data_IF_013999106159
#
_entry.id   IF_013999106159
#
_cell.length_a   1.000
_cell.length_b   1.000
_cell.length_c   1.000
_cell.angle_alpha   90.00
_cell.angle_beta   90.00
_cell.angle_gamma   90.00
#
_symmetry.space_group_name_H-M   'P 1'
#
loop_
_entity.id
_entity.type
_entity.pdbx_description
1 polymer ?
#
# COMPACT_ATOMS: atom_id res chain seq x y z
N UNK A 1 -40.79 -5.54 -5.53
CA UNK A 1 -38.71 -5.00 -5.59
C UNK A 1 -38.26 -5.14 -3.84
N UNK A 2 -37.98 -5.78 -3.74
CA UNK A 2 -37.51 -5.59 -2.49
C UNK A 2 -36.10 -5.02 -2.03
N UNK A 3 -35.78 -3.59 -1.71
CA UNK A 3 -34.55 -3.44 -1.86
C UNK A 3 -33.42 -3.73 -1.04
N UNK A 4 -32.42 -4.01 -1.47
CA UNK A 4 -31.79 -5.26 -0.17
C UNK A 4 -30.62 -3.77 0.03
N UNK A 5 -30.33 -4.34 1.57
CA UNK A 5 -29.76 -3.54 2.55
C UNK A 5 -28.30 -3.24 2.15
N UNK A 6 -27.98 -1.81 1.81
CA UNK A 6 -26.84 -1.38 1.35
C UNK A 6 -25.63 -1.97 2.32
N UNK A 7 -24.84 -2.83 1.75
CA UNK A 7 -23.62 -2.90 2.61
C UNK A 7 -23.27 -2.21 3.89
N UNK A 8 -22.71 -2.28 4.80
CA UNK A 8 -22.11 -1.45 5.83
C UNK A 8 -20.89 -0.99 5.31
N UNK A 9 -20.13 -1.44 4.95
CA UNK A 9 -18.41 -1.30 4.11
C UNK A 9 -19.06 -0.30 3.84
N UNK A 10 -20.29 -0.23 2.25
CA UNK A 10 -20.23 1.05 1.51
C UNK A 10 -20.48 1.82 2.27
N UNK A 11 -21.50 2.09 3.12
CA UNK A 11 -22.00 3.14 4.25
C UNK A 11 -20.91 3.76 4.85
N UNK A 12 -20.13 2.86 5.39
CA UNK A 12 -18.51 3.22 6.12
C UNK A 12 -17.34 4.34 4.63
N UNK A 13 -17.19 3.44 3.85
CA UNK A 13 -16.77 4.36 2.41
C UNK A 13 -17.30 6.00 2.52
N UNK A 14 -18.82 6.05 2.20
CA UNK A 14 -19.59 7.03 1.82
C UNK A 14 -19.03 7.47 2.96
N UNK A 15 -19.66 7.77 4.49
CA UNK A 15 -19.46 8.26 5.27
C UNK A 15 -18.10 9.21 5.50
N UNK A 16 -17.03 8.07 5.24
CA UNK A 16 -15.41 8.83 5.32
C UNK A 16 -15.46 9.86 3.83
N UNK A 17 -15.76 9.15 2.86
CA UNK A 17 -16.01 10.23 1.59
C UNK A 17 -16.54 11.80 2.20
N UNK A 18 -17.96 11.68 2.80
CA UNK A 18 -17.92 13.02 3.14
C UNK A 18 -17.46 13.65 4.30
N UNK A 19 -16.86 13.32 5.16
CA UNK A 19 -15.46 13.54 6.17
C UNK A 19 -14.44 13.69 5.72
N UNK A 20 -13.93 13.51 4.85
CA UNK A 20 -13.09 13.99 4.01
C UNK A 20 -13.16 15.17 3.16
N UNK A 21 -14.38 15.42 2.53
CA UNK A 21 -14.63 16.31 1.96
C UNK A 21 -15.01 17.67 2.46
N UNK A 22 -15.49 17.53 3.82
CA UNK A 22 -15.73 18.46 4.75
C UNK A 22 -14.64 19.04 5.72
N UNK A 23 -13.49 18.05 6.27
CA UNK A 23 -12.50 18.40 7.09
C UNK A 23 -11.26 17.83 5.92
N UNK A 24 -10.54 19.38 5.47
CA UNK A 24 -9.40 18.80 5.15
C UNK A 24 -8.45 18.05 6.10
N UNK A 25 -7.62 17.05 5.66
CA UNK A 25 -6.84 16.49 6.47
C UNK A 25 -5.55 16.86 7.43
N UNK A 26 -5.44 16.95 8.79
CA UNK A 26 -4.58 17.30 9.64
C UNK A 26 -3.77 16.30 10.50
N UNK A 27 -2.87 16.15 10.57
CA UNK A 27 -2.05 15.86 11.87
C UNK A 27 -1.74 14.65 11.38
N UNK A 28 -2.68 13.85 12.78
CA UNK A 28 -2.52 12.00 12.59
C UNK A 28 -3.19 11.52 11.01
N UNK A 29 -3.71 12.14 10.45
CA UNK A 29 -4.82 11.91 8.98
C UNK A 29 -3.84 12.30 7.64
N UNK A 30 -2.50 12.24 8.21
CA UNK A 30 -1.63 12.32 6.99
C UNK A 30 -0.61 11.38 6.52
N UNK A 31 -0.76 10.49 5.92
CA UNK A 31 0.03 9.04 6.03
C UNK A 31 1.13 9.51 4.06
N UNK A 32 2.10 8.50 4.95
CA UNK A 32 2.71 8.85 3.88
C UNK A 32 3.25 7.46 2.82
N UNK A 33 3.88 7.08 1.99
CA UNK A 33 4.20 6.33 1.07
C UNK A 33 5.35 6.31 0.19
N UNK A 34 6.05 5.34 0.06
CA UNK A 34 7.14 5.11 -1.38
C UNK A 34 6.88 5.94 -2.13
N UNK A 35 6.74 6.43 -2.77
CA UNK A 35 6.68 6.84 -4.69
C UNK A 35 6.36 5.45 -5.78
N UNK A 36 7.82 4.85 -5.52
CA UNK A 36 7.38 3.35 -6.20
C UNK A 36 5.55 2.97 -5.88
N UNK A 37 5.99 2.44 -4.76
CA UNK A 37 4.31 1.61 -4.48
C UNK A 37 3.80 2.21 -5.33
N UNK A 38 3.22 3.90 -5.26
CA UNK A 38 2.39 4.25 -6.06
C UNK A 38 2.70 3.59 -7.72
N UNK A 39 3.51 3.80 -8.24
CA UNK A 39 3.93 3.11 -9.26
C UNK A 39 3.53 1.58 -10.09
N UNK A 40 4.61 1.12 -9.03
CA UNK A 40 4.40 -0.71 -8.76
C UNK A 40 4.14 -1.28 -7.48
N UNK A 41 2.59 -1.72 -7.77
CA UNK A 41 2.55 -2.27 -6.27
C UNK A 41 3.04 -3.66 -6.17
N UNK A 42 3.08 -4.08 -4.71
CA UNK A 42 3.32 -5.33 -4.15
C UNK A 42 2.38 -6.54 -5.09
N UNK A 43 1.95 -7.82 -4.48
CA UNK A 43 1.20 -8.75 -5.43
C UNK A 43 -0.20 -8.18 -4.55
N UNK A 44 -0.97 -8.67 -5.48
CA UNK A 44 -2.58 -8.68 -4.58
C UNK A 44 -2.91 -9.66 -3.82
N UNK A 45 -2.59 -10.87 -4.18
CA UNK A 45 -2.62 -12.48 -4.14
C UNK A 45 -1.50 -13.04 -3.57
N UNK A 46 -1.17 -13.79 -2.53
CA UNK A 46 -0.32 -15.01 -2.49
C UNK A 46 0.12 -15.15 -3.80
N UNK A 47 1.41 -15.33 -4.14
CA UNK A 47 2.20 -15.77 -5.54
C UNK A 47 3.21 -16.62 -5.00
N UNK A 48 2.69 -18.26 -5.81
CA UNK A 48 3.26 -19.73 -5.55
C UNK A 48 5.09 -19.19 -6.47
N UNK A 49 5.67 -19.26 -5.59
CA UNK A 49 7.41 -18.90 -6.24
C UNK A 49 7.89 -17.72 -5.19
N UNK A 50 9.49 -17.67 -5.42
CA UNK A 50 10.25 -17.16 -5.03
C UNK A 50 10.05 -15.94 -5.03
N UNK A 51 9.71 -15.33 -6.61
CA UNK A 51 10.09 -14.25 -7.47
C UNK A 51 8.89 -13.63 -7.72
N UNK A 52 8.47 -12.49 -8.10
CA UNK A 52 7.45 -11.59 -8.61
C UNK A 52 7.43 -10.17 -9.13
N UNK A 53 7.33 -10.15 -10.89
CA UNK A 53 7.81 -9.31 -11.30
C UNK A 53 6.80 -8.03 -11.77
N UNK A 54 6.36 -7.05 -11.53
CA UNK A 54 5.64 -6.03 -12.24
C UNK A 54 6.32 -5.27 -13.13
N UNK A 55 5.71 -4.89 -14.00
CA UNK A 55 6.07 -3.65 -15.14
C UNK A 55 4.94 -2.53 -15.40
N UNK A 56 5.47 -1.41 -15.39
CA UNK A 56 4.25 -0.47 -16.18
C UNK A 56 4.91 0.80 -16.69
N UNK A 57 4.90 1.15 -17.96
CA UNK A 57 5.78 1.74 -18.78
C UNK A 57 7.36 1.36 -18.76
N UNK A 58 8.25 2.69 -18.50
CA UNK A 58 9.96 2.30 -17.91
C UNK A 58 10.51 1.43 -16.54
N UNK A 59 9.15 1.58 -15.64
CA UNK A 59 8.96 1.51 -14.62
C UNK A 59 8.99 -0.09 -14.26
N UNK A 60 9.40 -0.75 -13.20
CA UNK A 60 9.17 -2.30 -13.25
C UNK A 60 9.69 -3.04 -11.28
N UNK A 61 9.22 -3.39 -10.94
CA UNK A 61 9.43 -4.26 -9.21
C UNK A 61 9.53 -5.32 -9.78
N UNK A 62 10.69 -5.85 -9.25
CA UNK A 62 10.44 -7.28 -8.54
C UNK A 62 10.66 -7.40 -6.92
N UNK A 63 9.94 -8.61 -6.71
CA UNK A 63 10.13 -8.78 -5.48
C UNK A 63 10.89 -10.27 -4.55
N UNK A 64 11.67 -10.80 -4.27
CA UNK A 64 11.73 -11.53 -4.13
C UNK A 64 11.77 -12.48 -2.72
N UNK A 65 11.29 -13.44 -2.08
CA UNK A 65 11.13 -13.99 -0.47
C UNK A 65 12.13 -14.39 -0.45
N UNK A 66 12.73 -14.30 0.92
CA UNK A 66 13.59 -14.28 1.49
C UNK A 66 13.70 -15.63 3.10
N UNK A 67 14.38 -15.12 3.75
CA UNK A 67 14.53 -16.62 4.84
C UNK A 67 14.58 -15.36 6.00
N UNK A 68 13.92 -16.24 7.27
CA UNK A 68 14.21 -14.93 8.37
C UNK A 68 14.76 -16.27 9.39
N UNK A 69 15.30 -15.88 9.89
CA UNK A 69 15.68 -16.64 11.57
C UNK A 69 14.39 -16.32 12.46
N UNK A 70 13.59 -17.58 12.85
CA UNK A 70 12.37 -17.45 14.33
C UNK A 70 13.22 -18.21 14.73
N UNK A 71 14.71 -18.41 15.09
CA UNK A 71 15.22 -18.77 16.87
C UNK A 71 15.53 -19.92 16.70
N UNK A 72 14.88 -21.06 15.59
CA UNK A 72 15.37 -22.36 15.34
C UNK A 72 16.09 -22.38 14.36
N UNK A 73 16.44 -21.08 13.62
CA UNK A 73 17.12 -21.24 12.26
C UNK A 73 16.58 -20.64 11.12
N UNK A 74 16.92 -20.54 10.14
CA UNK A 74 16.11 -19.93 9.14
C UNK A 74 15.40 -21.04 8.46
N UNK A 75 13.70 -19.49 8.46
CA UNK A 75 12.31 -20.00 8.38
C UNK A 75 11.77 -18.82 7.21
N UNK A 76 11.73 -19.97 5.56
CA UNK A 76 11.13 -19.59 4.30
C UNK A 76 9.99 -18.90 4.58
N UNK A 77 9.84 -17.44 3.79
CA UNK A 77 9.14 -16.16 4.01
C UNK A 77 8.51 -15.92 2.44
N UNK A 78 7.21 -16.04 2.66
CA UNK A 78 6.67 -15.74 1.27
C UNK A 78 7.15 -14.50 0.73
N UNK A 79 6.53 -14.04 -0.51
CA UNK A 79 6.74 -12.92 -0.94
C UNK A 79 5.49 -12.04 -0.53
N UNK A 80 5.37 -10.38 0.44
CA UNK A 80 4.56 -10.09 1.13
C UNK A 80 3.88 -9.67 -0.51
N UNK A 81 1.83 -9.55 -0.04
CA UNK A 81 0.91 -9.94 -0.19
C UNK A 81 -0.08 -8.90 -0.20
N UNK A 82 -0.90 -8.65 -0.64
CA UNK A 82 -2.50 -8.52 -0.38
C UNK A 82 -2.63 -6.80 0.33
N UNK A 83 -3.56 -6.79 1.46
CA UNK A 83 -3.35 -5.03 1.82
C UNK A 83 -2.93 -4.85 2.72
N UNK A 84 -2.76 -5.71 3.78
CA UNK A 84 -1.78 -5.93 5.19
C UNK A 84 -0.79 -5.34 4.80
N UNK A 85 0.60 -5.82 4.05
CA UNK A 85 1.64 -5.67 3.82
C UNK A 85 1.99 -3.43 3.25
N UNK A 86 0.91 -3.34 2.43
CA UNK A 86 0.72 -1.94 2.25
C UNK A 86 0.40 -1.09 3.21
N UNK A 87 -0.80 -1.12 3.91
CA UNK A 87 -1.20 -0.78 5.11
C UNK A 87 0.41 -0.43 6.35
N UNK A 88 0.72 -1.29 6.45
CA UNK A 88 1.78 -1.52 7.66
C UNK A 88 3.11 -0.64 6.83
N UNK A 89 3.58 -0.87 5.35
CA UNK A 89 4.10 0.21 5.07
C UNK A 89 4.24 1.43 4.88
N UNK A 90 3.06 2.06 4.89
CA UNK A 90 2.46 3.60 4.92
C UNK A 90 2.35 3.79 6.27
N UNK A 91 2.26 3.11 7.05
CA UNK A 91 2.51 3.24 8.57
C UNK A 91 4.14 3.36 9.36
N UNK A 92 4.53 2.52 8.87
CA UNK A 92 5.69 2.85 8.89
C UNK A 92 6.79 3.59 8.43
N UNK A 93 6.43 4.18 7.04
CA UNK A 93 6.66 5.12 6.60
C UNK A 93 6.74 6.90 7.05
N UNK A 94 5.32 6.16 7.47
CA UNK A 94 4.42 8.00 8.16
C UNK A 94 5.38 8.22 9.55
N UNK A 95 5.16 7.13 10.54
CA UNK A 95 6.27 7.33 11.53
C UNK A 95 7.79 7.68 11.19
N UNK A 96 8.42 6.87 10.56
CA UNK A 96 9.95 7.07 10.36
C UNK A 96 9.88 8.60 9.69
N UNK A 97 9.08 9.37 8.96
CA UNK A 97 9.34 10.73 8.14
C UNK A 97 8.75 11.64 9.44
N UNK A 98 8.02 11.34 10.04
CA UNK A 98 7.77 12.49 11.01
C UNK A 98 8.83 12.03 12.16
N UNK A 99 9.08 10.85 12.95
CA UNK A 99 10.17 10.94 14.05
C UNK A 99 11.47 11.22 13.20
N UNK A 100 11.76 11.05 12.13
CA UNK A 100 13.32 11.28 11.25
C UNK A 100 14.16 9.88 12.38
N UNK A 101 13.30 9.11 12.12
CA UNK A 101 14.22 7.52 12.51
C UNK A 101 13.94 6.67 11.63
N UNK A 102 14.81 5.67 11.48
CA UNK A 102 14.51 4.34 10.91
C UNK A 102 14.32 2.97 11.70
N UNK A 103 14.43 3.48 13.32
CA UNK A 103 14.16 2.53 14.14
C UNK A 103 12.56 2.74 14.55
N UNK A 104 11.35 2.07 14.59
CA UNK A 104 9.93 1.81 14.14
C UNK A 104 9.45 0.77 15.06
N UNK A 105 9.24 1.71 16.16
CA UNK A 105 8.21 0.72 17.25
C UNK A 105 7.35 0.40 16.66
N UNK A 106 7.06 -1.35 16.70
CA UNK A 106 6.25 -1.99 16.39
C UNK A 106 5.57 -2.76 17.47
N UNK A 107 5.16 -2.54 18.65
CA UNK A 107 4.74 -2.62 19.94
C UNK A 107 4.98 -4.02 20.02
N UNK A 108 4.69 -4.52 21.51
CA UNK A 108 5.31 -5.92 21.96
C UNK A 108 4.14 -7.24 21.24
N UNK A 109 3.82 -6.60 20.40
CA UNK A 109 2.46 -7.77 19.46
C UNK A 109 1.78 -7.63 18.04
N UNK A 110 1.80 -8.38 17.57
CA UNK A 110 1.21 -8.60 16.03
C UNK A 110 -0.56 -7.66 16.57
N UNK A 111 -1.07 -7.55 17.52
CA UNK A 111 -2.05 -7.63 17.85
C UNK A 111 -1.79 -5.66 18.28
N UNK A 112 -0.64 -5.35 19.05
CA UNK A 112 -0.58 -3.71 19.74
C UNK A 112 0.01 -3.21 18.19
N UNK A 113 0.78 -4.05 17.10
CA UNK A 113 0.65 -3.20 16.34
C UNK A 113 -0.38 -2.67 14.68
N UNK A 114 -1.91 -3.94 15.10
CA UNK A 114 -2.36 -3.87 14.47
C UNK A 114 -3.54 -2.65 14.91
N UNK A 115 -3.50 -2.63 16.19
CA UNK A 115 -4.13 -1.03 16.65
C UNK A 115 -3.09 -0.07 16.63
N UNK A 116 -1.82 0.28 16.55
CA UNK A 116 -0.75 1.42 16.22
C UNK A 116 -1.28 1.62 14.81
N UNK A 117 -1.77 0.50 13.74
CA UNK A 117 -2.15 1.04 12.52
C UNK A 117 -3.69 1.33 12.68
N UNK A 118 -4.34 1.65 14.17
CA UNK A 118 -6.00 1.74 13.96
C UNK A 118 -6.64 0.84 12.92
N UNK A 119 -6.08 -0.13 13.28
CA UNK A 119 -6.88 -1.60 12.72
C UNK A 119 -7.10 -2.37 13.82
N UNK A 120 -8.58 -2.79 13.70
CA UNK A 120 -8.79 -3.56 14.80
C UNK A 120 -8.98 -5.26 14.51
N UNK A 121 -8.69 -5.88 14.82
CA UNK A 121 -9.48 -7.83 14.26
C UNK A 121 -9.32 -8.33 15.19
N UNK A 122 -9.64 -9.70 14.45
CA UNK A 122 -9.18 -11.40 15.59
C UNK A 122 -8.16 -12.19 15.54
N UNK A 123 -8.52 -13.00 15.83
CA UNK A 123 -6.79 -13.69 15.55
C UNK A 123 -6.27 -14.27 14.16
N UNK A 124 -7.34 -14.30 13.18
CA UNK A 124 -6.88 -14.58 11.87
C UNK A 124 -6.15 -13.10 11.07
N UNK A 125 -6.81 -11.82 11.76
CA UNK A 125 -5.86 -10.51 11.15
C UNK A 125 -4.73 -10.10 12.10
N UNK A 126 -4.88 -11.25 13.24
CA UNK A 126 -3.27 -11.08 13.76
C UNK A 126 -2.21 -11.72 12.70
N UNK A 127 -2.53 -13.63 13.15
CA UNK A 127 -1.52 -14.12 12.35
C UNK A 127 -1.28 -13.51 11.04
N UNK A 128 -2.66 -12.93 10.02
CA UNK A 128 -2.18 -12.58 8.65
C UNK A 128 -0.94 -11.32 9.03
N UNK A 129 -1.45 -10.11 10.06
CA UNK A 129 -0.13 -9.33 10.08
C UNK A 129 1.33 -9.86 10.16
N UNK A 130 1.48 -10.91 11.36
CA UNK A 130 2.67 -11.75 11.25
C UNK A 130 3.00 -12.05 9.93
N UNK A 131 2.58 -13.18 9.57
CA UNK A 131 3.31 -13.34 7.91
C UNK A 131 3.52 -12.28 7.25
N UNK A 132 2.77 -11.32 6.88
CA UNK A 132 3.23 -10.38 6.27
C UNK A 132 4.12 -9.25 6.58
N UNK A 133 4.43 -9.44 8.30
CA UNK A 133 5.28 -8.23 8.63
C UNK A 133 6.82 -9.82 8.46
N UNK A 134 7.05 -10.66 8.67
CA UNK A 134 7.72 -11.11 8.90
C UNK A 134 8.24 -11.66 6.71
N UNK A 135 7.56 -11.51 5.85
CA UNK A 135 7.47 -11.62 4.55
C UNK A 135 7.78 -9.75 4.30
N UNK A 136 7.60 -8.96 4.40
CA UNK A 136 8.50 -7.51 4.21
C UNK A 136 10.08 -7.30 5.20
N UNK A 137 10.01 -8.44 6.46
CA UNK A 137 11.15 -8.41 6.84
C UNK A 137 12.46 -9.43 5.90
N UNK A 138 12.09 -10.43 5.31
CA UNK A 138 12.83 -11.07 4.69
C UNK A 138 12.80 -10.83 2.94
N UNK A 139 11.71 -10.12 2.51
CA UNK A 139 12.11 -10.05 1.17
C UNK A 139 13.24 -9.40 0.30
N UNK A 140 13.34 -9.37 -0.60
CA UNK A 140 14.34 -8.26 -1.33
C UNK A 140 13.41 -7.45 -2.50
N UNK A 141 13.80 -6.28 -2.57
CA UNK A 141 13.44 -5.51 -3.58
C UNK A 141 14.11 -4.92 -4.48
N UNK A 142 14.16 -5.03 -5.95
CA UNK A 142 14.57 -4.63 -7.05
C UNK A 142 13.70 -4.30 -7.95
N UNK A 143 14.24 -2.38 -7.97
CA UNK A 143 13.83 -1.42 -8.82
C UNK A 143 14.20 -0.98 -10.57
N UNK A 144 13.70 -0.74 -11.40
CA UNK A 144 14.62 -0.09 -12.13
C UNK A 144 13.12 0.93 -13.29
N UNK A 145 13.70 1.94 -13.64
CA UNK A 145 13.44 3.03 -14.57
C UNK A 145 14.38 3.62 -15.22
N UNK A 146 14.13 3.32 -16.86
CA UNK A 146 14.91 3.78 -17.88
C UNK A 146 16.41 3.40 -17.69
N UNK A 147 16.57 2.07 -17.69
CA UNK A 147 17.91 1.72 -17.56
C UNK A 147 18.76 1.78 -15.98
N UNK A 148 18.33 2.58 -14.92
CA UNK A 148 18.45 2.97 -14.07
C UNK A 148 18.24 1.54 -13.42
N UNK A 149 18.93 1.31 -12.49
CA UNK A 149 18.19 -0.23 -10.93
C UNK A 149 18.82 0.37 -9.85
N UNK A 150 18.17 -0.08 -8.82
CA UNK A 150 17.87 -0.15 -7.24
C UNK A 150 17.84 -1.33 -6.95
N UNK A 151 18.70 -1.84 -5.67
CA UNK A 151 18.50 -2.77 -5.04
C UNK A 151 17.96 -2.70 -3.51
N UNK A 152 17.53 -2.98 -3.21
CA UNK A 152 17.20 -2.93 -1.73
C UNK A 152 16.63 -3.63 -1.07
N UNK A 153 16.43 -3.62 0.37
CA UNK A 153 15.72 -4.19 1.48
C UNK A 153 14.46 -3.04 2.40
N UNK A 154 13.40 -3.38 2.29
CA UNK A 154 12.52 -2.29 2.92
C UNK A 154 12.84 -2.17 4.46
N UNK A 155 13.31 -3.81 4.94
CA UNK A 155 13.70 -3.44 6.54
C UNK A 155 14.89 -4.17 6.34
N UNK A 156 15.79 -3.74 7.39
CA UNK A 156 17.49 -3.99 7.54
C UNK A 156 17.67 -4.60 8.42
N UNK A 157 16.61 -5.22 9.80
CA UNK A 157 16.80 -5.70 10.66
C UNK A 157 15.37 -5.60 11.54
N UNK A 158 15.17 -7.35 12.01
CA UNK A 158 13.90 -7.40 12.47
C UNK A 158 14.23 -8.65 12.88
N UNK A 159 14.00 -8.56 14.32
CA UNK A 159 14.32 -9.28 15.60
C UNK A 159 12.95 -10.53 15.84
N UNK A 160 13.08 -11.25 14.65
CA UNK A 160 12.31 -11.97 14.48
C UNK A 160 11.52 -12.89 16.00
N UNK A 161 12.76 -13.05 17.04
CA UNK A 161 12.75 -13.99 17.87
C UNK A 161 13.37 -12.77 18.97
N UNK A 162 12.59 -12.67 20.44
CA UNK A 162 13.25 -11.94 21.14
C UNK A 162 12.44 -12.57 22.38
N UNK A 163 13.28 -12.79 23.49
CA UNK A 163 12.34 -13.14 24.97
C UNK A 163 11.53 -12.04 25.20
N UNK A 164 10.08 -12.41 26.01
CA UNK A 164 9.30 -11.67 26.67
C UNK A 164 10.01 -11.78 28.27
N UNK A 165 10.32 -9.89 28.48
CA UNK A 165 10.74 -10.35 29.87
C UNK A 165 9.78 -10.34 30.79
N UNK A 166 8.13 -10.44 30.41
CA UNK A 166 6.99 -10.15 31.24
C UNK A 166 6.64 -11.41 31.18
N UNK A 167 6.40 -12.11 30.35
CA UNK A 167 5.46 -13.37 30.43
C UNK A 167 6.53 -15.01 30.48
N UNK A 168 7.99 -14.32 30.33
CA UNK A 168 8.72 -15.94 30.09
C UNK A 168 8.32 -16.58 28.81
N UNK A 169 7.69 -16.39 27.92
CA UNK A 169 7.55 -17.14 26.47
C UNK A 169 8.09 -16.51 25.15
N UNK A 170 8.56 -17.05 24.55
CA UNK A 170 9.42 -16.97 23.12
C UNK A 170 8.38 -15.94 22.20
N UNK A 171 8.69 -14.45 22.39
CA UNK A 171 7.97 -13.52 21.29
C UNK A 171 8.64 -13.87 20.26
N UNK A 172 7.96 -14.34 18.65
CA UNK A 172 8.21 -14.63 17.47
C UNK A 172 7.48 -12.88 16.71
N UNK A 173 8.14 -11.55 17.81
CA UNK A 173 7.68 -10.58 17.56
C UNK A 173 8.45 -9.34 18.18
N UNK A 174 9.37 -8.69 17.07
CA UNK A 174 10.17 -7.52 17.53
C UNK A 174 9.41 -6.51 17.92
N UNK A 175 10.03 -5.81 19.44
CA UNK A 175 9.32 -4.57 19.88
C UNK A 175 9.98 -3.14 18.86
N UNK A 176 10.84 -3.27 18.01
CA UNK A 176 11.43 -2.53 17.00
C UNK A 176 11.58 -2.74 15.58
N UNK A 177 11.30 -2.64 14.77
CA UNK A 177 11.67 -2.90 13.65
C UNK A 177 12.73 -1.57 12.56
N UNK A 178 13.80 -2.00 12.42
CA UNK A 178 15.13 -1.14 11.82
C UNK A 178 14.67 -0.80 10.16
N UNK A 179 14.60 0.22 9.51
CA UNK A 179 13.78 0.17 8.19
C UNK A 179 15.01 0.29 7.63
N UNK A 180 15.94 -0.26 6.22
CA UNK A 180 17.13 0.43 5.64
C UNK A 180 17.36 1.51 5.77
N UNK A 181 18.47 1.93 5.23
CA UNK A 181 18.97 3.30 4.68
C UNK A 181 18.28 4.01 3.46
N UNK A 182 18.73 3.00 2.70
CA UNK A 182 18.41 2.97 1.41
C UNK A 182 16.91 3.39 1.61
N UNK A 183 15.94 2.41 2.08
CA UNK A 183 14.21 2.63 1.80
C UNK A 183 13.95 4.08 2.47
N UNK A 184 14.75 4.61 3.63
CA UNK A 184 14.35 5.47 4.81
C UNK A 184 14.77 7.10 3.48
N UNK A 185 16.31 6.53 3.24
CA UNK A 185 16.44 7.69 2.50
C UNK A 185 15.52 8.25 1.03
N UNK A 186 14.98 7.23 0.32
CA UNK A 186 14.10 6.67 -0.63
C UNK A 186 13.02 7.73 -0.34
N UNK A 187 12.54 7.02 0.81
CA UNK A 187 11.22 7.83 1.51
C UNK A 187 11.46 9.82 1.76
N UNK A 188 12.69 10.06 2.37
CA UNK A 188 12.97 11.35 2.40
C UNK A 188 13.05 12.26 1.06
N UNK A 189 13.74 11.36 0.36
CA UNK A 189 13.42 11.97 -1.47
C UNK A 189 12.45 12.01 -2.22
N UNK A 190 11.54 11.28 -1.54
CA UNK A 190 10.45 10.86 -2.48
C UNK A 190 8.91 10.18 -2.13
N UNK A 191 8.73 10.42 -0.54
CA UNK A 191 7.45 10.30 -0.41
C UNK A 191 6.23 10.89 -0.76
N UNK A 192 4.99 10.16 -1.01
CA UNK A 192 4.02 10.46 -1.46
C UNK A 192 2.84 10.56 -0.33
N UNK A 193 2.32 12.11 -0.12
CA UNK A 193 1.44 11.84 1.00
C UNK A 193 -0.05 11.66 0.87
N UNK A 194 -0.74 11.08 1.43
CA UNK A 194 -2.01 10.27 1.36
C UNK A 194 -2.78 10.81 2.85
N UNK A 195 -4.28 10.46 2.44
CA UNK A 195 -5.14 10.50 3.54
C UNK A 195 -5.80 9.25 4.24
N UNK A 196 -5.29 9.31 5.61
CA UNK A 196 -5.25 7.75 6.12
C UNK A 196 -6.40 7.84 6.07
N UNK A 197 -7.29 8.66 6.21
CA UNK A 197 -9.13 7.97 6.33
C UNK A 197 -9.49 7.26 4.92
N UNK A 198 -8.77 7.83 3.67
CA UNK A 198 -9.27 7.18 2.66
C UNK A 198 -8.27 5.60 2.75
N UNK A 199 -7.05 5.45 3.24
CA UNK A 199 -6.42 3.92 3.20
C UNK A 199 -7.31 3.23 3.94
N UNK A 200 -7.52 3.61 5.27
CA UNK A 200 -8.43 2.89 6.28
C UNK A 200 -10.06 2.45 5.69
N UNK A 201 -10.51 3.43 5.35
CA UNK A 201 -11.42 2.88 4.06
C UNK A 201 -11.74 2.02 3.14
N UNK A 202 -10.48 1.99 2.67
CA UNK A 202 -9.80 1.09 1.58
C UNK A 202 -9.21 -0.23 1.79
N UNK A 203 -9.13 -0.48 3.20
CA UNK A 203 -8.11 -1.59 4.29
C UNK A 203 -8.22 -3.08 3.65
N UNK A 204 -9.65 -3.08 3.05
CA UNK A 204 -10.73 -4.30 2.63
C UNK A 204 -10.05 -5.01 1.11
N UNK A 205 -8.77 -4.13 0.20
CA UNK A 205 -8.84 -3.99 -0.69
C UNK A 205 -7.83 -3.62 -1.57
N UNK A 206 -6.44 -4.91 -1.65
CA UNK A 206 -5.07 -4.60 -2.19
C UNK A 206 -5.20 -3.57 -3.74
N UNK A 207 -6.20 -4.09 -4.54
CA UNK A 207 -6.41 -3.11 -5.72
C UNK A 207 -6.66 -1.70 -5.39
N UNK A 208 -7.75 -1.58 -4.41
CA UNK A 208 -8.43 -0.38 -3.92
C UNK A 208 -7.21 0.84 -3.71
N UNK A 209 -6.04 0.04 -2.68
CA UNK A 209 -5.16 0.86 -1.92
C UNK A 209 -4.14 1.27 -3.63
N UNK A 210 -4.15 0.33 -4.34
CA UNK A 210 -2.90 0.87 -5.48
C UNK A 210 -3.80 1.39 -6.16
N UNK A 211 -4.68 2.00 -6.30
CA UNK A 211 -5.42 2.61 -6.99
C UNK A 211 -5.53 4.14 -6.53
N UNK A 212 -5.89 3.92 -5.45
CA UNK A 212 -5.68 5.18 -4.85
C UNK A 212 -4.41 6.15 -4.54
N UNK A 213 -3.30 5.68 -4.31
CA UNK A 213 -1.99 5.59 -3.91
C UNK A 213 -1.24 5.94 -5.63
N UNK A 214 -1.79 5.11 -6.49
CA UNK A 214 -1.55 5.71 -8.30
C UNK A 214 -2.76 6.80 -8.31
N UNK A 215 -3.55 7.04 -7.72
CA UNK A 215 -4.04 8.27 -8.25
C UNK A 215 -3.70 9.62 -7.39
N UNK A 216 -3.32 9.49 -6.03
CA UNK A 216 -2.61 10.24 -5.55
C UNK A 216 -1.31 10.75 -6.45
N UNK A 217 -0.98 10.05 -6.66
CA UNK A 217 0.74 10.37 -7.00
C UNK A 217 0.68 10.57 -8.56
N UNK A 218 -0.79 10.31 -9.58
CA UNK A 218 -0.69 10.68 -11.08
C UNK A 218 -1.07 11.88 -11.64
N UNK A 219 -2.48 12.26 -10.87
CA UNK A 219 -3.45 13.33 -11.24
C UNK A 219 -2.90 14.58 -11.15
N UNK A 220 -2.30 14.92 -9.92
CA UNK A 220 -1.63 16.27 -10.28
C UNK A 220 -0.49 16.64 -10.48
N UNK A 221 -0.13 15.50 -11.45
CA UNK A 221 1.14 15.64 -12.31
C UNK A 221 0.86 15.81 -13.77
N UNK A 222 -1.10 15.60 -14.10
CA UNK A 222 -1.17 15.86 -15.53
C UNK A 222 -0.82 17.30 -15.73
N UNK A 223 -0.13 17.30 -16.84
CA UNK A 223 -0.01 18.95 -17.38
C UNK A 223 -1.00 19.26 -18.65
N UNK A 224 -1.60 19.95 -18.67
CA UNK A 224 -2.83 20.01 -20.06
C UNK A 224 -3.76 18.78 -20.00
N UNK A 225 -3.78 18.18 -21.10
CA UNK A 225 -5.32 18.07 -21.43
C UNK A 225 -5.39 16.57 -20.78
N UNK A 226 -6.52 16.05 -20.69
CA UNK A 226 -6.95 14.40 -20.14
C UNK A 226 -6.49 13.69 -20.45
N UNK A 227 -5.42 12.58 -19.83
CA UNK A 227 -4.67 10.99 -20.33
C UNK A 227 -5.76 9.99 -20.29
N UNK A 228 -6.00 9.51 -21.93
CA UNK A 228 -6.26 8.39 -21.74
C UNK A 228 -5.79 7.11 -21.40
N UNK A 229 -6.58 6.02 -20.83
CA UNK A 229 -5.68 4.64 -20.33
C UNK A 229 -7.17 3.57 -21.08
N UNK A 230 -6.08 2.56 -21.88
CA UNK A 230 -6.79 2.19 -22.21
C UNK A 230 -6.89 0.85 -21.19
N UNK A 231 -7.80 -0.20 -20.95
CA UNK A 231 -8.22 -1.22 -20.29
C UNK A 231 -7.01 -2.04 -20.15
N UNK A 232 -6.29 -2.43 -21.17
CA UNK A 232 -4.80 -3.01 -21.23
C UNK A 232 -3.55 -2.57 -20.75
N UNK A 233 -3.05 -1.20 -20.92
CA UNK A 233 -2.60 -0.44 -20.07
C UNK A 233 -2.85 -0.51 -18.81
N UNK A 234 -4.09 -0.45 -18.27
CA UNK A 234 -4.26 -0.18 -16.77
C UNK A 234 -3.80 -1.89 -16.31
N UNK A 235 -4.63 -2.98 -16.84
CA UNK A 235 -4.17 -4.40 -16.48
C UNK A 235 -2.81 -4.56 -16.44
N UNK A 236 -2.21 -3.98 -17.48
CA UNK A 236 -0.38 -4.27 -17.18
C UNK A 236 -0.17 -3.32 -16.17
N UNK A 237 -0.26 -2.34 -15.71
CA UNK A 237 -0.34 -1.43 -14.38
C UNK A 237 -0.34 -2.50 -13.25
N UNK A 238 -2.13 -2.54 -12.73
CA UNK A 238 -2.52 -3.43 -11.86
C UNK A 238 -2.09 -4.89 -11.63
N UNK A 239 -2.48 -5.66 -12.73
CA UNK A 239 -3.40 -7.31 -12.90
C UNK A 239 -2.46 -7.72 -13.90
N UNK A 240 -0.75 -7.91 -14.12
CA UNK A 240 -0.22 -9.18 -14.93
C UNK A 240 -0.71 -10.43 -14.69
N UNK A 241 -0.87 -10.67 -13.91
CA UNK A 241 -1.66 -12.17 -13.41
C UNK A 241 -2.78 -12.25 -13.78
N UNK A 242 -3.28 -11.20 -14.71
CA UNK A 242 -4.66 -11.59 -15.28
C UNK A 242 -4.64 -12.55 -15.99
N UNK A 243 -4.64 -13.69 -16.32
CA UNK A 243 -4.01 -14.31 -17.91
C UNK A 243 -5.67 -15.47 -18.24
N UNK A 244 -6.08 -15.70 -19.42
CA UNK A 244 -6.79 -16.12 -20.10
C UNK A 244 -7.34 -15.60 -21.24
N UNK A 245 -8.78 -16.10 -21.53
CA UNK A 245 -9.08 -15.33 -23.05
C UNK A 245 -9.81 -14.13 -23.31
N UNK A 246 -10.23 -13.56 -21.71
CA UNK A 246 -10.46 -12.24 -21.96
C UNK A 246 -10.06 -11.18 -20.53
N UNK A 247 -8.68 -11.63 -19.86
CA UNK A 247 -8.01 -10.65 -19.41
C UNK A 247 -8.20 -9.53 -18.51
N UNK A 248 -8.72 -8.51 -20.13
CA UNK A 248 -9.06 -6.57 -20.12
C UNK A 248 -10.10 -7.09 -19.51
N UNK A 249 -11.14 -8.08 -20.18
CA UNK A 249 -12.53 -7.94 -19.38
C UNK A 249 -12.87 -8.24 -18.12
N UNK A 250 -11.90 -9.03 -17.50
CA UNK A 250 -12.15 -10.00 -15.98
C UNK A 250 -11.61 -9.09 -15.36
N UNK A 251 -10.42 -8.30 -15.49
CA UNK A 251 -9.72 -7.00 -14.77
C UNK A 251 -10.66 -5.70 -14.61
N UNK A 252 -11.19 -5.57 -15.85
CA UNK A 252 -12.29 -4.56 -15.76
C UNK A 252 -13.23 -4.68 -14.75
N UNK A 253 -13.92 -5.84 -14.27
CA UNK A 253 -14.65 -5.94 -13.41
C UNK A 253 -14.67 -5.92 -12.17
N UNK A 254 -13.14 -6.06 -11.52
CA UNK A 254 -12.43 -5.79 -10.40
C UNK A 254 -12.15 -4.21 -10.49
N UNK A 255 -11.28 -3.92 -11.34
CA UNK A 255 -11.37 -2.18 -11.04
C UNK A 255 -12.15 -1.34 -11.02
N UNK A 256 -13.53 -1.73 -11.40
CA UNK A 256 -14.69 -0.74 -11.42
C UNK A 256 -15.01 -0.20 -10.56
N UNK A 257 -15.54 -1.22 -9.76
CA UNK A 257 -15.66 -1.10 -8.20
C UNK A 257 -14.83 -0.82 -7.23
N UNK A 258 -13.05 -1.03 -7.73
CA UNK A 258 -11.83 -0.47 -6.82
C UNK A 258 -12.17 1.18 -6.88
N UNK A 259 -11.92 1.43 -8.32
CA UNK A 259 -11.87 3.17 -8.64
C UNK A 259 -13.28 3.77 -8.23
N UNK A 260 -14.37 2.93 -8.13
CA UNK A 260 -15.81 3.81 -7.23
C UNK A 260 -15.19 3.70 -5.87
N UNK A 261 -15.26 2.97 -5.30
CA UNK A 261 -14.30 3.15 -3.55
C UNK A 261 -14.14 4.49 -3.56
N UNK A 262 -12.55 3.92 -4.58
CA UNK A 262 -12.08 4.86 -4.18
C UNK A 262 -12.00 6.55 -4.80
N UNK A 263 -12.93 6.73 -5.56
CA UNK A 263 -13.62 8.24 -6.12
C UNK A 263 -14.32 8.46 -4.80
N UNK A 264 -15.09 7.59 -3.91
CA UNK A 264 -15.31 7.94 -2.80
C UNK A 264 -14.96 8.69 -1.94
N UNK A 265 -13.76 8.57 -1.38
CA UNK A 265 -12.50 8.62 -0.38
C UNK A 265 -11.42 9.44 -1.12
N UNK A 266 -11.79 9.85 -2.29
CA UNK A 266 -10.69 11.35 -3.00
C UNK A 266 -11.64 12.04 -3.70
N UNK A 267 -12.27 12.59 -3.07
CA UNK A 267 -13.50 13.36 -3.96
C UNK A 267 -13.08 14.62 -4.88
N UNK A 268 -12.06 14.76 -4.81
CA UNK A 268 -11.16 15.69 -5.96
C UNK A 268 -10.61 15.06 -7.35
N UNK A 269 -10.70 13.76 -6.89
CA UNK A 269 -10.29 12.87 -8.07
C UNK A 269 -11.35 12.82 -9.57
N UNK A 270 -10.85 13.55 -10.77
CA UNK A 270 -11.45 13.77 -11.97
C UNK A 270 -11.39 12.74 -12.85
N UNK A 271 -11.72 11.25 -12.55
CA UNK A 271 -11.57 10.12 -13.39
C UNK A 271 -13.35 9.75 -14.81
N UNK A 272 -13.22 10.03 -15.41
CA UNK A 272 -13.86 9.55 -16.21
C UNK A 272 -14.11 7.97 -17.31
N UNK A 273 -15.03 7.30 -17.46
CA UNK A 273 -14.99 5.86 -17.83
C UNK A 273 -15.33 6.08 -19.25
N UNK A 274 -14.81 6.06 -20.01
CA UNK A 274 -14.90 6.02 -20.93
C UNK A 274 -15.11 5.02 -22.27
N UNK A 275 -15.42 5.21 -23.16
CA UNK A 275 -15.13 3.35 -24.34
C UNK A 275 -13.59 3.14 -24.37
N UNK A 276 -13.20 1.69 -24.11
CA UNK A 276 -12.19 1.21 -24.03
C UNK A 276 -11.10 1.69 -22.75
N UNK A 277 -11.66 2.54 -21.78
CA UNK A 277 -10.73 2.68 -21.16
C UNK A 277 -11.10 3.65 -19.70
N UNK A 278 -10.31 4.80 -19.40
CA UNK A 278 -11.03 6.27 -18.58
C UNK A 278 -10.12 7.18 -19.09
N UNK A 279 -10.53 7.96 -18.92
CA UNK A 279 -9.61 9.34 -18.57
C UNK A 279 -9.47 9.69 -17.56
N UNK A 280 -8.27 10.62 -17.51
CA UNK A 280 -7.54 11.16 -16.25
C UNK A 280 -7.54 12.47 -16.60
N UNK A 281 -8.14 13.39 -15.52
CA UNK A 281 -8.06 14.81 -15.75
C UNK A 281 -7.05 15.18 -14.45
N UNK A 282 -5.94 16.70 -14.95
CA UNK A 282 -5.69 16.86 -14.03
C UNK A 282 -6.23 17.32 -12.45
N UNK A 283 -5.95 16.67 -11.16
CA UNK A 283 -6.80 17.30 -9.86
C UNK A 283 -5.85 17.58 -8.91
N UNK A 284 -6.07 18.15 -8.10
CA UNK A 284 -5.53 18.24 -6.85
C UNK A 284 -5.24 17.03 -6.04
N UNK A 285 -3.71 16.94 -5.57
CA UNK A 285 -3.61 15.57 -4.73
C UNK A 285 -4.70 15.72 -3.25
N UNK A 286 -4.57 14.58 -2.95
CA UNK A 286 -5.70 14.24 -1.56
C UNK A 286 -4.94 14.76 -0.54
N UNK A 287 -3.79 15.52 0.11
CA UNK A 287 -2.81 16.15 0.65
C UNK A 287 -2.41 17.31 -0.16
N UNK A 288 -2.93 18.97 0.38
CA UNK A 288 -2.56 19.71 -0.61
C UNK A 288 -1.01 19.92 -0.08
N UNK A 289 -0.28 20.81 -1.24
CA UNK A 289 1.25 20.91 -1.08
C UNK A 289 1.34 22.29 0.11
N UNK A 290 1.88 22.13 0.90
CA UNK A 290 2.40 23.67 2.01
C UNK A 290 2.64 24.50 1.12
N UNK A 291 1.38 25.29 1.43
CA UNK A 291 1.75 26.82 0.87
C UNK A 291 2.84 27.17 1.19
N UNK A 292 4.46 27.47 0.09
CA UNK A 292 5.34 28.07 0.50
C UNK A 292 4.96 29.50 1.37
N UNK A 293 5.36 29.71 2.19
CA UNK A 293 5.34 31.24 3.39
C UNK A 293 5.90 31.89 2.02
N UNK A 294 4.86 32.87 1.46
CA UNK A 294 5.38 34.18 0.96
C UNK A 294 6.11 35.07 1.96
#
# INVERSE_FOLDING_TARGET
>A
MTDKPVPAKQIKTVNTGIAIKENPPKGDDMAFTHSILCQVGLPRSKVDGREFMRKSGDAWLVVQAGWLDEGSGPVDQPIPYGSMPRLALAWVSSYALRKKTREIPIGKSANEFLQLMGLSGGGRQYKTLREQMHALAACRLQLGFKGRSFNGQPVEQFDAWQKDDQSGQLSLWPGVMTLSEGYFNGLIDSAVPLDNRALYALKGSALSLDVYTWLAHRLHRIEGRPIKLHWMNLREQFAQEYMGKDPDKDFKKKFLPALRDVLTVYPQAKVEKVTGGILLYPSPPPIPFKEAKK
#
